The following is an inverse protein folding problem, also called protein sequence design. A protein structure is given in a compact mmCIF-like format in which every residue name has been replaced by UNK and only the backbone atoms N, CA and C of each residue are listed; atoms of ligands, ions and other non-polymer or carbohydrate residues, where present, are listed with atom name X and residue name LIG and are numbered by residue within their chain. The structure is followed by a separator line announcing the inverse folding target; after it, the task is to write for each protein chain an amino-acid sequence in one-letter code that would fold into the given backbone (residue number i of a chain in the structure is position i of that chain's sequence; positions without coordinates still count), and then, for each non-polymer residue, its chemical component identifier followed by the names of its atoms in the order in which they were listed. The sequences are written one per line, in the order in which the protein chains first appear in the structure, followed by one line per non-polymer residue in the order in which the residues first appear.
data_IF_250281153429
#
_entry.id   IF_250281153429
#
_cell.length_a   1.000
_cell.length_b   1.000
_cell.length_c   1.000
_cell.angle_alpha   90.00
_cell.angle_beta   90.00
_cell.angle_gamma   90.00
#
_symmetry.space_group_name_H-M   'P 1'
#
loop_
_entity.id
_entity.type
_entity.pdbx_description
1 polymer ?
#
# COMPACT_ATOMS: atom_id res chain seq x y z
N UNK A 1 19.52 4.04 -68.23
CA UNK A 1 20.12 4.88 -68.84
C UNK A 1 18.90 5.56 -69.24
N UNK A 2 19.41 6.89 -69.21
CA UNK A 2 20.82 8.21 -69.10
C UNK A 2 20.46 8.91 -68.44
N UNK A 3 21.53 10.09 -67.65
CA UNK A 3 21.88 11.02 -67.07
C UNK A 3 21.15 12.75 -67.73
N UNK A 4 21.24 13.56 -66.93
CA UNK A 4 22.29 14.87 -66.62
C UNK A 4 21.39 15.77 -66.39
N UNK A 5 21.81 16.83 -65.29
CA UNK A 5 22.77 17.56 -65.27
C UNK A 5 22.99 18.74 -65.89
N UNK A 6 23.02 20.04 -64.97
CA UNK A 6 23.85 21.06 -65.27
C UNK A 6 22.77 22.21 -65.75
N UNK A 7 22.90 23.54 -64.94
CA UNK A 7 24.36 24.65 -64.99
C UNK A 7 23.46 25.96 -64.22
N UNK A 8 23.59 26.40 -63.06
CA UNK A 8 24.67 27.38 -62.65
C UNK A 8 24.82 28.58 -63.35
N UNK A 9 25.08 29.69 -62.18
CA UNK A 9 25.23 31.36 -62.21
C UNK A 9 24.53 32.10 -61.43
N UNK A 10 25.69 32.12 -60.34
CA UNK A 10 26.84 32.64 -59.52
C UNK A 10 27.08 34.07 -59.34
N UNK A 11 26.78 34.52 -58.03
CA UNK A 11 27.84 35.81 -57.90
C UNK A 11 26.98 36.35 -55.98
N UNK A 12 27.79 36.08 -54.98
CA UNK A 12 29.51 36.46 -54.50
C UNK A 12 29.42 37.54 -53.78
N UNK A 13 29.26 37.86 -52.52
CA UNK A 13 30.28 38.94 -51.73
C UNK A 13 29.31 38.74 -50.21
N UNK A 14 29.98 38.16 -49.16
CA UNK A 14 31.13 38.69 -48.00
C UNK A 14 30.15 39.85 -47.94
N UNK A 15 30.33 40.05 -46.28
CA UNK A 15 31.07 39.95 -45.40
C UNK A 15 30.29 40.43 -43.56
N UNK A 16 30.83 39.74 -42.61
CA UNK A 16 30.81 40.40 -41.00
C UNK A 16 29.43 39.63 -40.42
N UNK A 17 29.64 38.89 -39.79
CA UNK A 17 30.03 39.29 -38.30
C UNK A 17 29.59 39.82 -36.55
N UNK A 18 28.62 39.05 -35.74
CA UNK A 18 28.78 39.52 -34.23
C UNK A 18 27.63 40.08 -34.01
N UNK A 19 27.14 39.89 -33.07
CA UNK A 19 26.29 40.15 -31.75
C UNK A 19 24.63 40.96 -31.87
N UNK A 20 23.92 40.31 -31.04
CA UNK A 20 24.17 39.48 -29.78
C UNK A 20 22.89 40.02 -29.35
N UNK A 21 22.00 38.93 -28.59
CA UNK A 21 21.14 39.33 -27.29
C UNK A 21 19.43 38.94 -27.91
N UNK A 22 19.20 37.91 -27.64
CA UNK A 22 17.63 38.27 -27.53
C UNK A 22 16.46 36.86 -28.09
N UNK A 23 16.96 35.68 -27.39
CA UNK A 23 15.54 34.28 -27.64
C UNK A 23 15.25 34.39 -26.47
N UNK A 24 14.45 34.97 -25.81
CA UNK A 24 13.40 34.57 -25.15
C UNK A 24 12.14 33.84 -25.74
N UNK A 25 11.10 33.31 -24.88
CA UNK A 25 10.12 32.28 -25.13
C UNK A 25 10.29 30.63 -25.96
N UNK A 26 9.68 30.17 -25.98
CA UNK A 26 8.87 29.30 -24.76
C UNK A 26 8.64 28.13 -24.37
N UNK A 27 9.20 27.49 -23.03
CA UNK A 27 8.91 26.56 -22.94
C UNK A 27 7.50 26.25 -22.84
N UNK A 28 7.13 25.35 -23.23
CA UNK A 28 5.60 24.94 -22.78
C UNK A 28 5.36 23.99 -21.92
N UNK A 29 5.76 24.24 -20.73
CA UNK A 29 5.08 23.28 -19.65
C UNK A 29 4.13 22.49 -19.83
N UNK A 30 3.95 21.22 -20.65
CA UNK A 30 3.28 20.19 -20.39
C UNK A 30 3.26 20.01 -19.01
N UNK A 31 2.32 20.18 -17.95
CA UNK A 31 2.56 19.89 -16.78
C UNK A 31 0.83 18.75 -16.80
N UNK A 32 1.26 17.55 -17.55
CA UNK A 32 0.60 16.26 -17.74
C UNK A 32 0.17 16.11 -16.08
N UNK A 33 -1.07 15.71 -15.85
CA UNK A 33 -1.25 15.59 -14.33
C UNK A 33 -1.02 14.47 -14.10
N UNK A 34 0.14 14.59 -13.37
CA UNK A 34 0.73 13.15 -12.55
C UNK A 34 -0.17 12.88 -11.25
N UNK A 35 -1.03 11.96 -11.57
CA UNK A 35 -2.01 11.58 -10.91
C UNK A 35 -0.58 10.87 -9.64
N UNK A 36 -0.06 11.32 -8.79
CA UNK A 36 0.32 10.80 -8.00
C UNK A 36 -0.18 9.60 -7.24
N UNK A 37 -0.38 8.71 -8.14
CA UNK A 37 -0.99 7.51 -6.73
C UNK A 37 0.00 7.16 -5.90
N UNK A 38 -0.54 7.78 -5.01
CA UNK A 38 0.58 7.81 -3.56
C UNK A 38 0.84 6.20 -3.17
N UNK A 39 1.87 5.74 -3.17
CA UNK A 39 2.51 4.45 -2.81
C UNK A 39 1.99 3.94 -1.94
N UNK A 40 0.94 2.72 -2.26
CA UNK A 40 -0.21 2.05 -1.09
C UNK A 40 1.11 1.53 0.25
N UNK A 41 1.06 2.06 1.07
CA UNK A 41 1.21 2.16 2.35
C UNK A 41 2.30 1.25 2.58
N UNK A 42 3.39 1.25 2.50
CA UNK A 42 4.34 -0.04 2.50
C UNK A 42 4.67 -0.87 3.81
N UNK A 43 4.11 -1.73 3.89
CA UNK A 43 4.43 -2.42 5.36
C UNK A 43 5.43 -3.24 5.53
N UNK A 44 6.21 -3.20 6.66
CA UNK A 44 7.43 -3.61 6.65
C UNK A 44 7.09 -4.98 6.85
N UNK A 45 5.67 -5.97 7.77
CA UNK A 45 5.34 -6.75 7.91
C UNK A 45 4.40 -7.30 7.24
N UNK A 46 4.52 -9.16 7.10
CA UNK A 46 2.92 -9.19 6.31
C UNK A 46 1.94 -9.54 7.68
N UNK A 47 2.28 -9.62 8.88
CA UNK A 47 0.94 -9.83 9.38
C UNK A 47 0.20 -8.09 9.59
N UNK A 48 1.29 -6.94 9.45
CA UNK A 48 0.49 -5.87 9.79
C UNK A 48 -0.14 -5.42 8.58
N UNK A 49 0.53 -5.74 7.24
CA UNK A 49 -0.34 -5.45 6.11
C UNK A 49 -1.57 -6.23 6.18
N UNK A 50 -2.06 -7.45 6.62
CA UNK A 50 -2.97 -8.45 7.11
C UNK A 50 -4.04 -7.76 7.78
N UNK A 51 -3.48 -7.08 9.08
CA UNK A 51 -4.36 -6.72 10.35
C UNK A 51 -4.53 -4.80 9.98
N UNK A 52 -3.94 -4.28 8.70
CA UNK A 52 -3.94 -3.17 8.59
C UNK A 52 -5.44 -3.41 7.29
N UNK A 53 -5.23 -4.13 6.08
CA UNK A 53 -6.49 -4.58 5.41
C UNK A 53 -7.37 -5.18 6.01
N UNK A 54 -7.62 -6.08 7.42
CA UNK A 54 -9.14 -6.03 7.99
C UNK A 54 -9.75 -4.70 8.71
N UNK A 55 -8.59 -3.60 9.27
CA UNK A 55 -9.38 -2.51 9.65
C UNK A 55 -10.02 -1.93 9.07
N UNK A 56 -9.17 -1.67 7.71
CA UNK A 56 -9.65 -0.57 6.98
C UNK A 56 -10.38 -1.06 5.95
N UNK A 57 -10.42 -1.84 5.19
CA UNK A 57 -10.79 -2.83 4.37
C UNK A 57 -12.15 -4.19 4.11
N UNK A 58 -11.34 -4.78 4.82
CA UNK A 58 -12.60 -5.99 4.76
C UNK A 58 -13.48 -6.23 6.10
N UNK A 59 -13.33 -5.01 6.63
CA UNK A 59 -14.43 -4.68 8.27
C UNK A 59 -15.72 -4.19 7.39
N UNK A 60 -16.89 -5.53 7.35
CA UNK A 60 -17.84 -5.13 7.49
C UNK A 60 -19.12 -4.20 8.08
N UNK A 61 -18.89 -4.19 9.15
CA UNK A 61 -19.27 -4.03 10.93
C UNK A 61 -19.60 -2.35 10.45
N UNK A 62 -19.19 -1.36 9.90
CA UNK A 62 -18.99 -0.18 9.53
C UNK A 62 -19.55 0.72 8.16
N UNK A 63 -19.74 -0.37 7.37
CA UNK A 63 -19.83 0.26 5.96
C UNK A 63 -18.41 0.86 5.26
N UNK A 64 -17.62 0.33 5.77
CA UNK A 64 -16.08 0.10 5.29
C UNK A 64 -14.81 1.69 6.03
N UNK A 65 -14.17 0.97 6.16
CA UNK A 65 -13.31 1.66 7.48
C UNK A 65 -13.13 0.80 8.55
N UNK A 66 -12.53 1.89 10.00
CA UNK A 66 -12.80 1.25 10.96
C UNK A 66 -13.59 1.85 12.15
N UNK A 67 -14.74 1.27 12.42
CA UNK A 67 -15.63 1.34 13.30
C UNK A 67 -15.40 1.74 14.62
N UNK A 68 -14.50 1.13 15.41
CA UNK A 68 -14.35 1.01 16.17
C UNK A 68 -13.30 1.73 17.07
N UNK A 69 -13.80 2.03 18.06
CA UNK A 69 -13.07 3.38 19.04
C UNK A 69 -11.78 2.93 19.64
N UNK A 70 -11.51 1.41 19.61
CA UNK A 70 -10.28 0.83 20.11
C UNK A 70 -9.80 -0.56 19.27
N UNK A 71 -8.97 -0.81 18.58
CA UNK A 71 -8.73 -2.19 18.17
C UNK A 71 -6.97 -2.85 19.11
N UNK A 72 -7.55 -4.01 19.76
CA UNK A 72 -6.59 -4.77 20.34
C UNK A 72 -5.72 -5.68 19.52
N UNK A 73 -4.36 -5.71 19.67
CA UNK A 73 -4.04 -7.09 18.85
C UNK A 73 -3.57 -7.80 19.40
N UNK A 74 -3.71 -9.17 19.77
CA UNK A 74 -3.15 -10.17 20.55
C UNK A 74 -1.36 -10.22 20.90
N UNK A 75 -1.14 -9.97 21.38
CA UNK A 75 0.61 -10.14 21.45
C UNK A 75 1.34 -11.84 21.10
N UNK A 76 0.08 -12.85 21.04
CA UNK A 76 0.11 -13.75 20.63
C UNK A 76 -0.75 -14.16 19.26
N UNK A 77 0.33 -15.46 18.51
CA UNK A 77 -0.29 -15.74 17.31
C UNK A 77 -1.49 -16.99 17.79
N UNK A 78 -2.59 -17.48 16.97
CA UNK A 78 -3.32 -18.12 17.16
C UNK A 78 -2.50 -20.06 17.77
N UNK A 79 -1.39 -19.98 17.03
CA UNK A 79 -0.86 -21.03 17.51
C UNK A 79 0.49 -20.91 18.88
N UNK A 80 0.05 -20.13 19.70
CA UNK A 80 0.35 -19.60 20.85
C UNK A 80 1.53 -19.37 20.90
N UNK A 81 2.67 -18.88 19.80
CA UNK A 81 3.96 -18.07 19.79
C UNK A 81 3.74 -16.51 20.24
N UNK A 82 4.47 -16.23 20.52
CA UNK A 82 4.33 -14.34 20.56
C UNK A 82 5.14 -13.83 19.31
N UNK A 83 4.50 -12.39 19.36
CA UNK A 83 4.81 -11.82 18.01
C UNK A 83 5.66 -11.14 18.45
N UNK A 84 7.15 -11.08 17.40
CA UNK A 84 8.34 -10.49 17.44
C UNK A 84 8.08 -8.89 18.21
N UNK A 85 9.21 -8.55 19.21
CA UNK A 85 9.13 -7.29 19.06
C UNK A 85 9.31 -6.22 18.61
N UNK A 86 9.38 -6.75 17.31
CA UNK A 86 9.77 -5.88 15.87
C UNK A 86 8.15 -5.71 15.24
N UNK A 87 7.60 -6.97 15.38
CA UNK A 87 6.32 -6.75 14.53
C UNK A 87 5.03 -6.26 15.60
N UNK A 88 5.19 -6.33 16.70
CA UNK A 88 4.60 -5.44 18.29
C UNK A 88 4.87 -3.72 17.66
N UNK A 89 6.42 -3.22 17.53
CA UNK A 89 6.42 -1.85 17.01
C UNK A 89 5.29 -1.42 15.75
N UNK A 90 5.88 -2.25 14.72
CA UNK A 90 5.69 -2.24 14.12
C UNK A 90 3.74 -2.14 13.61
N UNK A 91 3.14 -2.64 14.22
CA UNK A 91 1.92 -2.19 14.65
C UNK A 91 1.26 -1.11 15.36
N UNK A 92 2.24 -0.59 16.26
CA UNK A 92 1.74 0.52 16.71
C UNK A 92 2.00 1.62 15.85
N UNK A 93 2.99 1.65 15.50
CA UNK A 93 3.50 2.39 14.61
C UNK A 93 2.98 3.19 13.05
N UNK A 94 2.64 1.46 12.54
CA UNK A 94 1.98 1.90 11.03
C UNK A 94 0.33 1.52 10.57
N UNK A 95 -0.05 1.69 11.91
CA UNK A 95 -1.64 1.60 11.82
C UNK A 95 -2.35 2.56 13.07
N UNK A 96 -1.24 3.31 13.48
CA UNK A 96 -1.75 4.90 14.42
C UNK A 96 -2.74 5.43 13.59
N UNK A 97 -2.16 5.70 11.73
CA UNK A 97 -3.71 6.55 11.41
C UNK A 97 -4.74 5.83 11.24
N UNK A 98 -5.28 4.59 11.79
CA UNK A 98 -6.20 4.11 12.12
C UNK A 98 -6.80 4.09 12.68
N UNK A 99 -6.92 5.12 14.21
CA UNK A 99 -7.05 5.17 15.76
C UNK A 99 -6.46 4.41 16.44
N UNK A 100 -7.10 4.20 18.09
CA UNK A 100 -6.71 3.51 18.92
C UNK A 100 -5.84 1.94 18.70
N UNK A 101 -4.95 1.37 18.13
CA UNK A 101 -4.34 0.43 17.81
C UNK A 101 -3.42 -0.45 18.80
N UNK A 102 -3.71 -1.22 19.21
CA UNK A 102 -2.95 -1.37 20.65
C UNK A 102 -2.21 -2.93 20.47
N UNK A 103 -1.10 -3.40 21.20
CA UNK A 103 -0.64 -4.53 21.70
C UNK A 103 -1.37 -4.89 22.80
N UNK A 104 -2.06 -5.79 22.94
CA UNK A 104 -2.22 -6.34 24.44
C UNK A 104 -3.46 -7.43 24.80
N UNK A 105 -3.25 -7.50 26.01
CA UNK A 105 -4.11 -8.70 26.21
C UNK A 105 -5.49 -8.25 27.24
N UNK A 106 -5.78 -7.09 27.02
CA UNK A 106 -6.40 -6.14 27.15
C UNK A 106 -8.37 -7.01 27.05
N UNK A 107 -9.02 -7.23 27.71
CA UNK A 107 -10.09 -7.74 27.55
C UNK A 107 -11.03 -6.54 26.77
N UNK A 108 -11.65 -6.88 25.61
CA UNK A 108 -12.38 -5.53 24.88
C UNK A 108 -13.63 -5.67 24.86
N UNK A 109 -14.20 -4.55 25.13
CA UNK A 109 -15.61 -3.48 25.12
C UNK A 109 -16.39 -3.49 24.57
N UNK A 110 -18.01 -3.63 24.54
CA UNK A 110 -18.47 -3.18 23.45
C UNK A 110 -18.25 -1.70 23.17
N UNK A 111 -18.32 -2.01 21.22
CA UNK A 111 -17.43 -1.12 20.30
C UNK A 111 -16.12 -0.61 20.42
N UNK A 112 -15.71 -2.51 20.87
CA UNK A 112 -14.17 -2.09 20.63
C UNK A 112 -13.97 -3.29 19.63
N UNK A 113 -12.68 -3.99 18.79
CA UNK A 113 -12.27 -4.96 18.90
C UNK A 113 -11.19 -5.88 18.87
N UNK A 114 -11.20 -6.85 18.68
CA UNK A 114 -10.09 -7.95 19.37
C UNK A 114 -9.56 -8.45 18.00
N UNK A 115 -8.05 -8.78 18.08
CA UNK A 115 -7.60 -9.04 16.57
C UNK A 115 -6.44 -10.32 17.17
N UNK A 116 -6.74 -11.33 16.32
CA UNK A 116 -5.71 -12.40 16.85
C UNK A 116 -5.27 -13.07 15.35
N UNK A 117 -4.08 -12.88 15.35
CA UNK A 117 -3.31 -13.59 13.64
C UNK A 117 -2.81 -14.99 13.45
N UNK A 118 -2.69 -15.70 12.54
CA UNK A 118 -2.25 -16.65 12.92
C UNK A 118 -0.54 -17.10 12.24
N UNK A 119 -0.48 -18.12 12.14
CA UNK A 119 1.04 -18.52 11.65
C UNK A 119 0.97 -17.71 10.42
N UNK A 120 2.23 -17.12 9.66
CA UNK A 120 2.93 -16.91 8.40
C UNK A 120 3.24 -18.12 7.93
N UNK A 121 2.36 -18.31 6.89
CA UNK A 121 2.55 -19.84 6.20
C UNK A 121 3.35 -19.02 4.95
N UNK A 122 4.53 -19.79 4.65
CA UNK A 122 5.11 -19.62 2.95
C UNK A 122 4.16 -19.92 1.95
N UNK A 123 3.97 -19.52 0.62
CA UNK A 123 3.08 -20.08 -0.76
C UNK A 123 4.29 -19.77 -1.30
N UNK A 124 3.96 -20.45 -2.65
CA UNK A 124 4.50 -20.29 -3.69
C UNK A 124 4.57 -18.73 -4.34
N UNK A 125 3.11 -18.10 -4.12
CA UNK A 125 3.01 -16.89 -4.74
C UNK A 125 3.33 -15.87 -3.61
N UNK A 126 3.93 -16.18 -2.22
CA UNK A 126 3.46 -15.30 -1.72
C UNK A 126 3.68 -15.68 -0.04
N UNK A 127 2.47 -15.53 0.73
CA UNK A 127 2.34 -15.72 1.78
C UNK A 127 0.88 -15.79 2.23
N UNK A 128 0.82 -16.64 3.08
CA UNK A 128 -1.16 -16.76 4.03
C UNK A 128 -0.99 -16.39 5.24
N UNK A 129 -1.94 -15.55 5.67
CA UNK A 129 -2.04 -15.34 7.32
C UNK A 129 -3.27 -15.15 7.41
N UNK A 130 -3.71 -16.51 8.53
CA UNK A 130 -5.10 -16.06 9.24
C UNK A 130 -5.26 -15.00 10.08
N UNK A 131 -6.37 -14.17 9.46
CA UNK A 131 -6.84 -13.23 10.77
C UNK A 131 -8.20 -13.52 11.26
N UNK A 132 -8.38 -13.61 12.75
CA UNK A 132 -9.68 -13.63 13.53
C UNK A 132 -9.96 -11.96 13.98
N UNK A 133 -10.79 -11.82 13.51
CA UNK A 133 -11.18 -10.38 14.55
C UNK A 133 -12.07 -10.72 15.30
N UNK A 134 -12.92 -10.28 16.21
CA UNK A 134 -13.92 -10.19 17.46
C UNK A 134 -14.11 -9.10 17.81
N UNK A 135 -15.49 -8.35 17.49
CA UNK A 135 -16.19 -7.17 18.12
C UNK A 135 -16.79 -7.13 19.47
N UNK A 136 -16.64 -8.03 20.58
CA UNK A 136 -16.55 -8.27 21.58
C UNK A 136 -17.68 -9.79 21.55
N UNK A 137 -19.02 -9.06 21.78
CA UNK A 137 -19.87 -10.26 21.58
C UNK A 137 -20.71 -10.58 20.59
N UNK A 138 -21.00 -9.80 19.49
CA UNK A 138 -21.61 -9.14 18.81
C UNK A 138 -21.33 -9.47 16.99
N UNK A 139 -20.30 -9.70 16.96
CA UNK A 139 -19.58 -10.15 15.27
C UNK A 139 -17.99 -11.20 15.43
N UNK A 140 -18.00 -11.42 14.54
CA UNK A 140 -16.70 -12.13 13.97
C UNK A 140 -16.41 -12.09 12.38
N UNK A 141 -15.13 -11.87 12.46
CA UNK A 141 -14.57 -12.43 11.07
C UNK A 141 -13.19 -13.34 11.29
N UNK A 142 -13.36 -14.40 10.26
CA UNK A 142 -11.98 -15.22 10.34
C UNK A 142 -12.12 -15.70 8.63
N UNK A 143 -10.45 -14.48 8.51
CA UNK A 143 -10.50 -15.08 6.97
C UNK A 143 -8.53 -15.19 6.90
N UNK A 144 -8.69 -15.83 5.66
CA UNK A 144 -7.22 -16.05 5.28
C UNK A 144 -7.13 -15.05 4.50
N UNK A 145 -5.70 -14.24 4.39
CA UNK A 145 -4.91 -13.38 3.20
C UNK A 145 -3.76 -14.07 2.84
N UNK A 146 -4.19 -13.89 1.42
CA UNK A 146 -2.49 -14.00 0.87
C UNK A 146 -1.93 -12.38 0.01
N UNK A 147 -1.04 -12.91 0.88
CA UNK A 147 0.09 -11.58 0.42
C UNK A 147 1.14 -11.88 -0.11
N UNK A 148 1.33 -10.44 -1.40
CA UNK A 148 2.56 -10.35 -1.78
C UNK A 148 3.43 -9.56 -1.57
N UNK A 149 5.19 -9.55 -1.58
CA UNK A 149 5.62 -8.14 -1.20
C UNK A 149 5.77 -7.52 -2.55
N UNK A 150 5.60 -6.24 -2.75
CA UNK A 150 5.67 -5.71 -3.85
C UNK A 150 7.14 -5.06 -4.54
N UNK A 151 7.35 -5.33 -5.71
CA UNK A 151 8.98 -4.67 -6.01
C UNK A 151 8.98 -3.53 -5.94
N UNK A 152 9.75 -2.65 -4.84
CA UNK A 152 10.10 -1.74 -3.97
C UNK A 152 9.57 -1.50 -2.36
N UNK A 153 9.79 -3.37 -1.94
CA UNK A 153 9.14 -3.39 -0.52
C UNK A 153 7.91 -3.70 -0.16
N UNK A 154 7.42 -3.95 0.95
CA UNK A 154 6.26 -4.21 1.63
C UNK A 154 5.62 -5.08 1.15
N UNK A 155 4.49 -5.18 1.95
CA UNK A 155 3.04 -6.31 2.25
C UNK A 155 2.11 -5.86 1.50
N UNK A 156 1.32 -6.56 0.51
CA UNK A 156 0.04 -6.03 0.42
C UNK A 156 -1.00 -7.37 0.39
N UNK A 157 -2.18 -7.36 0.57
CA UNK A 157 -3.14 -7.99 0.49
C UNK A 157 -3.49 -8.24 -1.03
N UNK A 158 -3.66 -9.62 -1.57
CA UNK A 158 -4.36 -9.54 -3.43
C UNK A 158 -5.25 -10.85 -3.26
N UNK A 159 -5.41 -11.36 -2.06
CA UNK A 159 -6.68 -12.08 -2.02
C UNK A 159 -6.83 -12.57 -0.50
N UNK A 160 -8.55 -13.00 -0.32
CA UNK A 160 -8.80 -13.29 1.06
C UNK A 160 -9.80 -14.64 0.24
N UNK A 161 -9.92 -15.80 1.87
CA UNK A 161 -10.44 -16.89 1.29
C UNK A 161 -11.12 -16.97 3.07
N UNK A 162 -12.58 -18.11 2.86
CA UNK A 162 -12.92 -18.14 4.69
C UNK A 162 -14.08 -17.39 4.58
N UNK A 163 -14.84 -17.50 5.58
CA UNK A 163 -15.79 -16.97 6.33
C UNK A 163 -15.34 -15.32 6.07
N UNK A 164 -15.95 -14.52 5.60
CA UNK A 164 -15.92 -13.05 5.78
C UNK A 164 -17.82 -12.39 6.37
N UNK A 165 -17.31 -12.55 8.10
CA UNK A 165 -18.92 -12.34 8.87
C UNK A 165 -19.46 -13.26 9.10
N UNK A 166 -19.49 -13.88 10.75
CA UNK A 166 -20.27 -14.40 11.48
C UNK A 166 -21.33 -13.31 12.00
N UNK A 167 -22.65 -13.42 12.11
CA UNK A 167 -23.37 -12.71 12.97
C UNK A 167 -24.69 -13.68 13.53
#
# INVERSE_FOLDING_TARGET
MTTRLGNASTARRRTSMTSLIGLLSVMALVAGCACSAASPPVHTDPTVAAIRHVIAQDNTFGGGGNPFSRVVVDPKRADGTSLSAATKAAIVSELADLGDVEVSTSKVLDGEASIQVGAVVTTPTGVDIKVNMYCGNVCGLFATFTLVQWPGGGWTVTGTRGPIAVA
#
